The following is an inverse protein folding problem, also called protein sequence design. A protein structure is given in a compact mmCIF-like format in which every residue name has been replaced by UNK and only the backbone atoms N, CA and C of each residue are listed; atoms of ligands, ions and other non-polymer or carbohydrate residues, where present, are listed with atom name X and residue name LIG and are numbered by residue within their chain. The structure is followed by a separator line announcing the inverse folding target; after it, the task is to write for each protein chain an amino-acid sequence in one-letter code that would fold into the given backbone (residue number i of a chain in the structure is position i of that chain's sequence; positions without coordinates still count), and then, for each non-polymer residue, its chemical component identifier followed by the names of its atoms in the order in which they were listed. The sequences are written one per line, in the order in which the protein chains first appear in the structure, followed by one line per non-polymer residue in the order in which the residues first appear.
data_IF_566763274871
#
_entry.id   IF_566763274871
#
_cell.length_a   1.000
_cell.length_b   1.000
_cell.length_c   1.000
_cell.angle_alpha   90.00
_cell.angle_beta   90.00
_cell.angle_gamma   90.00
#
_symmetry.space_group_name_H-M   'P 1'
#
loop_
_entity.id
_entity.type
_entity.pdbx_description
1 polymer ?
#
# COMPACT_ATOMS: atom_id res chain seq x y z
N UNK A 1 39.57 -26.94 10.86
CA UNK A 1 38.14 -27.63 10.22
C UNK A 1 37.35 -25.94 9.90
N UNK A 2 36.97 -25.74 8.93
CA UNK A 2 36.16 -25.05 8.51
C UNK A 2 34.59 -25.29 8.34
N UNK A 3 33.86 -24.58 9.54
CA UNK A 3 32.87 -24.59 9.29
C UNK A 3 31.91 -24.46 8.08
N UNK A 4 30.80 -25.51 7.37
CA UNK A 4 30.36 -24.98 6.63
C UNK A 4 29.69 -23.55 6.64
N UNK A 5 29.36 -22.49 5.82
CA UNK A 5 28.74 -21.70 5.42
C UNK A 5 27.55 -21.87 5.88
N UNK A 6 26.57 -20.97 6.46
CA UNK A 6 25.02 -21.11 6.64
C UNK A 6 24.30 -21.36 5.11
N UNK A 7 23.78 -22.41 5.21
CA UNK A 7 22.76 -22.79 3.62
C UNK A 7 21.84 -21.65 3.60
N UNK A 8 21.91 -20.72 2.36
CA UNK A 8 20.79 -19.70 1.96
C UNK A 8 19.97 -20.82 1.78
N UNK A 9 18.24 -19.91 2.11
CA UNK A 9 17.39 -20.78 2.49
C UNK A 9 17.15 -20.73 0.50
N UNK A 10 16.64 -22.26 0.30
CA UNK A 10 16.73 -22.69 -1.40
C UNK A 10 14.78 -22.42 -1.69
N UNK A 11 14.32 -21.86 -1.06
CA UNK A 11 13.00 -21.10 -0.80
C UNK A 11 12.48 -19.66 -0.61
N UNK A 12 12.12 -19.00 -1.38
CA UNK A 12 11.31 -17.79 -1.26
C UNK A 12 10.19 -18.06 0.06
N UNK A 13 10.13 -17.08 1.19
CA UNK A 13 8.96 -17.16 2.06
C UNK A 13 7.78 -17.01 1.43
N UNK A 14 6.80 -17.69 2.02
CA UNK A 14 5.52 -18.08 1.50
C UNK A 14 4.70 -17.32 2.43
N UNK A 15 3.38 -15.90 1.51
CA UNK A 15 3.05 -15.32 2.24
C UNK A 15 1.48 -15.22 2.20
N UNK A 16 0.84 -15.79 2.94
CA UNK A 16 -1.02 -14.94 2.64
C UNK A 16 -1.11 -13.95 3.25
N UNK A 17 -1.88 -13.26 2.30
CA UNK A 17 -3.04 -12.33 2.21
C UNK A 17 -4.15 -12.58 2.30
N UNK A 18 -4.80 -11.67 3.24
CA UNK A 18 -6.90 -11.99 3.73
C UNK A 18 -6.76 -10.99 3.38
N UNK A 19 -7.77 -10.55 2.58
CA UNK A 19 -8.37 -9.26 2.20
C UNK A 19 -7.62 -8.45 0.99
N UNK A 20 -8.28 -8.05 0.23
CA UNK A 20 -7.65 -7.24 -0.88
C UNK A 20 -8.36 -5.59 -0.79
N UNK A 21 -8.31 -5.37 0.58
CA UNK A 21 -8.37 -3.81 0.62
C UNK A 21 -6.88 -3.65 0.36
N UNK A 22 -7.01 -1.61 0.65
CA UNK A 22 -5.89 -1.04 0.25
C UNK A 22 -4.56 -1.35 1.38
N UNK A 23 -5.24 -2.08 2.61
CA UNK A 23 -3.98 -2.41 3.68
C UNK A 23 -3.51 -3.58 3.24
N UNK A 24 -4.60 -5.07 2.43
CA UNK A 24 -4.36 -6.11 2.09
C UNK A 24 -3.29 -6.16 0.76
N UNK A 25 -3.99 -4.98 -0.09
CA UNK A 25 -3.01 -4.57 -2.00
C UNK A 25 -1.49 -4.31 -0.93
N UNK A 26 -1.43 -2.93 -0.47
CA UNK A 26 -0.16 -2.66 0.08
C UNK A 26 0.74 -3.96 0.57
N UNK A 27 0.14 -4.74 1.67
CA UNK A 27 1.06 -5.87 2.11
C UNK A 27 1.45 -6.89 1.49
N UNK A 28 0.46 -7.30 0.16
CA UNK A 28 1.06 -8.03 -1.06
C UNK A 28 2.06 -7.32 -1.92
N UNK A 29 1.89 -6.44 -1.97
CA UNK A 29 2.76 -5.45 -2.56
C UNK A 29 4.19 -5.94 -2.31
N UNK A 30 4.40 -5.31 -0.72
CA UNK A 30 5.94 -5.21 -0.10
C UNK A 30 6.68 -6.53 0.06
N UNK A 31 5.33 -7.31 0.33
CA UNK A 31 5.99 -9.03 0.91
C UNK A 31 6.61 -9.27 -0.75
N UNK A 32 5.95 -9.04 -1.64
CA UNK A 32 6.28 -9.56 -3.13
C UNK A 32 7.81 -8.71 -3.74
N UNK A 33 7.49 -7.23 -2.92
CA UNK A 33 8.96 -6.74 -3.50
C UNK A 33 10.32 -7.22 -2.23
N UNK A 34 9.78 -7.77 -1.19
CA UNK A 34 10.64 -8.53 -0.60
C UNK A 34 11.34 -10.12 -1.47
N UNK A 35 10.55 -10.96 -2.13
CA UNK A 35 11.20 -11.55 -2.92
C UNK A 35 10.05 -13.00 -2.36
N UNK A 36 9.43 -12.44 -1.14
CA UNK A 36 8.41 -13.47 -1.13
C UNK A 36 7.01 -14.11 -2.04
N UNK A 37 7.42 -15.04 -2.19
CA UNK A 37 5.70 -15.93 -3.04
C UNK A 37 4.46 -15.13 -2.29
N UNK A 38 3.58 -14.61 -3.05
CA UNK A 38 2.99 -14.19 -2.45
C UNK A 38 1.11 -14.39 -2.91
N UNK A 39 0.37 -15.03 -1.82
CA UNK A 39 -0.86 -15.27 -2.35
C UNK A 39 -2.24 -14.65 -1.95
N UNK A 40 -2.70 -13.75 -2.17
CA UNK A 40 -3.76 -12.65 -1.99
C UNK A 40 -4.98 -12.98 -2.09
N UNK A 41 -6.09 -13.63 -1.05
CA UNK A 41 -7.27 -14.07 -0.41
C UNK A 41 -8.17 -12.77 -0.37
N UNK A 42 -9.18 -13.10 -1.73
CA UNK A 42 -10.30 -11.66 -1.40
C UNK A 42 -12.00 -12.41 -1.18
N UNK A 43 -12.40 -12.37 -0.36
CA UNK A 43 -13.96 -13.07 -0.64
C UNK A 43 -14.83 -12.20 -1.93
N UNK A 44 -14.36 -11.43 -2.21
CA UNK A 44 -15.35 -10.51 -3.22
C UNK A 44 -14.67 -11.11 -4.23
N UNK A 45 -15.32 -11.06 -5.63
CA UNK A 45 -15.24 -10.81 -6.70
C UNK A 45 -14.48 -9.81 -7.18
N UNK A 46 -14.28 -8.50 -6.55
CA UNK A 46 -12.71 -7.68 -6.96
C UNK A 46 -12.13 -7.29 -5.91
N UNK A 47 -10.87 -6.81 -6.36
CA UNK A 47 -10.04 -5.87 -5.67
C UNK A 47 -10.42 -4.77 -5.54
N UNK A 48 -9.67 -4.00 -4.13
CA UNK A 48 -9.52 -2.85 -3.75
C UNK A 48 -11.40 -1.91 -3.75
N UNK A 49 -12.47 -2.86 -3.41
CA UNK A 49 -14.16 -2.29 -3.57
C UNK A 49 -14.11 -0.78 -2.89
N UNK A 50 -13.63 -0.62 -2.04
CA UNK A 50 -13.50 0.62 -0.59
C UNK A 50 -13.14 1.89 -1.70
N UNK A 51 -11.95 1.47 -2.64
CA UNK A 51 -10.68 2.28 -3.42
C UNK A 51 -11.51 2.36 -4.84
N UNK A 52 -12.36 1.88 -5.05
CA UNK A 52 -13.03 2.13 -6.48
C UNK A 52 -14.17 2.91 -6.08
N UNK A 53 -15.05 3.11 -4.68
CA UNK A 53 -16.06 3.99 -4.58
C UNK A 53 -15.39 5.82 -4.03
N UNK A 54 -14.05 5.48 -3.76
CA UNK A 54 -13.52 6.70 -2.84
C UNK A 54 -13.75 8.00 -3.97
N UNK A 55 -13.73 9.03 -3.64
CA UNK A 55 -13.39 9.90 -4.45
C UNK A 55 -13.89 10.66 -5.51
N UNK A 56 -15.39 10.17 -5.68
CA UNK A 56 -16.47 9.48 -6.52
C UNK A 56 -15.77 8.85 -7.51
N UNK A 57 -15.13 7.49 -7.45
CA UNK A 57 -14.53 6.59 -8.25
C UNK A 57 -13.07 7.25 -8.93
N UNK A 58 -12.67 8.30 -8.61
CA UNK A 58 -11.30 8.50 -8.95
C UNK A 58 -10.40 8.54 -7.88
N UNK A 59 -10.59 7.68 -6.51
CA UNK A 59 -9.64 7.31 -6.20
C UNK A 59 -8.94 7.99 -5.16
N UNK A 60 -9.48 9.06 -4.14
CA UNK A 60 -9.02 9.75 -3.13
C UNK A 60 -7.88 8.81 -2.33
N UNK A 61 -6.43 9.60 -2.69
CA UNK A 61 -5.54 8.56 -2.11
C UNK A 61 -5.12 9.71 -0.72
N UNK A 62 -5.02 9.95 -0.57
CA UNK A 62 -4.12 11.29 0.46
C UNK A 62 -4.40 12.05 0.86
N UNK A 63 -4.07 13.22 1.48
CA UNK A 63 -3.98 14.47 1.43
C UNK A 63 -2.98 15.69 2.03
N UNK A 64 -2.27 16.67 1.78
CA UNK A 64 -1.35 17.00 1.82
C UNK A 64 -1.57 17.60 3.89
N UNK A 65 -2.70 17.74 3.86
CA UNK A 65 -2.73 17.84 5.92
C UNK A 65 -2.51 16.40 6.89
N UNK A 66 -2.11 15.60 5.93
CA UNK A 66 -2.54 14.50 6.71
C UNK A 66 -1.37 14.03 7.81
N UNK A 67 -1.52 14.07 8.91
CA UNK A 67 -0.56 13.38 10.42
C UNK A 67 -1.11 12.83 11.26
N UNK A 68 -0.24 12.34 12.43
CA UNK A 68 -0.97 11.50 13.27
C UNK A 68 -1.95 12.33 14.21
N UNK A 69 -1.64 13.71 14.25
CA UNK A 69 -3.39 14.11 14.84
C UNK A 69 -4.21 14.39 14.58
N UNK A 70 -4.31 13.87 13.26
CA UNK A 70 -5.80 13.61 12.21
C UNK A 70 -6.53 12.82 12.57
N UNK A 71 -6.17 11.39 12.96
CA UNK A 71 -6.42 10.20 13.74
C UNK A 71 -6.76 9.92 15.23
N UNK A 72 -7.96 9.91 15.35
CA UNK A 72 -7.97 8.47 16.54
C UNK A 72 -7.40 7.45 17.18
N UNK A 73 -6.09 7.75 17.70
CA UNK A 73 -5.32 6.66 18.40
C UNK A 73 -5.34 6.40 19.62
N UNK A 74 -5.39 5.58 20.51
CA UNK A 74 -5.37 5.08 21.78
C UNK A 74 -3.60 5.32 22.78
N UNK A 75 -2.86 4.79 21.75
CA UNK A 75 -1.56 5.62 21.45
C UNK A 75 -0.64 6.40 20.55
N UNK A 76 -0.75 7.40 21.01
CA UNK A 76 -0.50 8.90 19.74
C UNK A 76 1.15 8.41 19.59
N UNK A 77 2.46 7.65 20.38
CA UNK A 77 3.66 7.53 20.01
C UNK A 77 3.64 6.69 18.77
N UNK A 78 2.97 5.25 18.76
CA UNK A 78 2.76 4.29 18.26
C UNK A 78 2.56 4.68 16.99
N UNK A 79 1.70 5.86 16.68
CA UNK A 79 1.12 5.93 15.31
C UNK A 79 2.18 7.05 14.67
N UNK A 80 2.90 7.60 15.41
CA UNK A 80 4.38 8.83 14.76
C UNK A 80 4.91 8.26 14.30
N UNK A 81 5.54 7.02 14.79
CA UNK A 81 6.43 5.98 14.98
C UNK A 81 6.05 5.49 13.15
N UNK A 82 4.84 5.06 13.20
CA UNK A 82 4.95 4.46 11.69
C UNK A 82 4.22 5.55 10.87
N UNK A 83 3.82 6.57 11.15
CA UNK A 83 4.02 8.04 10.12
C UNK A 83 6.01 8.26 9.76
N UNK A 84 6.31 7.94 10.83
CA UNK A 84 8.52 8.49 10.18
C UNK A 84 8.87 7.07 9.28
N UNK A 85 7.83 5.70 9.28
CA UNK A 85 8.27 4.77 8.67
C UNK A 85 7.58 5.28 7.10
N UNK A 86 6.35 5.27 7.22
CA UNK A 86 5.53 5.13 5.87
C UNK A 86 4.67 6.67 6.23
N UNK A 87 5.12 7.31 5.85
CA UNK A 87 4.31 8.44 5.75
C UNK A 87 3.87 8.96 3.96
N UNK A 88 3.24 9.90 4.21
CA UNK A 88 2.63 10.48 2.82
C UNK A 88 3.75 10.37 1.53
N UNK A 89 5.10 11.04 1.53
CA UNK A 89 5.77 10.67 0.89
C UNK A 89 6.37 9.28 0.32
N UNK A 90 6.12 8.32 1.04
CA UNK A 90 6.42 6.79 0.90
C UNK A 90 5.38 6.26 0.30
N UNK A 91 4.09 6.73 0.42
CA UNK A 91 3.02 6.68 -0.05
C UNK A 91 2.55 7.03 -2.05
N UNK A 92 3.21 8.20 -1.32
CA UNK A 92 3.25 8.74 -3.34
C UNK A 92 4.36 8.14 -4.01
N UNK A 93 5.77 7.81 -3.48
CA UNK A 93 6.71 7.52 -3.96
C UNK A 93 6.60 5.48 -4.55
N UNK A 94 5.54 5.28 -3.87
CA UNK A 94 5.27 3.48 -4.09
C UNK A 94 3.82 3.51 -5.06
N UNK A 95 3.44 4.36 -5.25
CA UNK A 95 2.45 4.46 -6.18
C UNK A 95 2.82 4.96 -7.44
N UNK A 96 3.86 6.08 -7.39
CA UNK A 96 4.58 6.15 -8.65
C UNK A 96 5.82 4.73 -9.23
N UNK A 97 6.17 4.17 -8.38
CA UNK A 97 6.51 3.02 -8.29
C UNK A 97 5.89 1.67 -9.36
N UNK A 98 4.80 1.94 -9.11
CA UNK A 98 3.70 0.92 -9.28
C UNK A 98 3.14 1.56 -10.40
N UNK A 99 3.48 2.36 -10.98
CA UNK A 99 2.90 3.06 -12.55
C UNK A 99 1.70 3.70 -12.04
N UNK A 100 1.36 4.38 -11.21
CA UNK A 100 0.11 5.39 -10.63
C UNK A 100 0.85 6.33 -10.34
N UNK A 101 1.44 7.84 -11.26
CA UNK A 101 1.57 8.84 -11.20
C UNK A 101 -0.26 9.63 -10.33
N UNK A 102 0.76 10.89 -9.67
CA UNK A 102 -0.20 11.36 -8.92
C UNK A 102 -0.41 12.70 -9.22
N UNK A 103 -1.45 13.53 -8.80
CA UNK A 103 -1.81 15.03 -8.79
C UNK A 103 -2.30 15.14 -7.45
N UNK A 104 -2.39 16.59 -6.42
CA UNK A 104 -2.39 17.61 -5.58
C UNK A 104 -3.76 18.22 -6.05
N UNK A 105 -5.21 18.54 -5.72
CA UNK A 105 -5.65 19.31 -5.86
C UNK A 105 -5.54 20.74 -5.19
N UNK A 106 -5.80 21.63 -5.36
CA UNK A 106 -5.94 22.85 -4.62
C UNK A 106 -6.09 22.94 -3.10
N UNK A 107 -6.66 22.18 -2.54
CA UNK A 107 -7.48 21.93 -1.64
C UNK A 107 -6.08 20.39 -0.58
N UNK A 108 -5.57 20.31 -1.26
CA UNK A 108 -4.40 19.33 -1.05
C UNK A 108 -5.09 17.74 -1.15
N UNK A 109 -6.22 17.56 -1.34
CA UNK A 109 -6.26 16.08 -2.03
C UNK A 109 -5.67 15.54 -2.94
N UNK A 110 -4.87 14.11 -2.91
CA UNK A 110 -4.06 13.51 -4.21
C UNK A 110 -5.47 12.68 -4.58
N UNK A 111 -5.03 13.11 -5.62
CA UNK A 111 -5.81 11.30 -6.75
C UNK A 111 -4.54 10.65 -7.55
N UNK A 112 -4.80 9.98 -8.48
CA UNK A 112 -4.59 9.39 -9.79
C UNK A 112 -4.29 10.36 -10.94
N UNK A 113 -3.16 10.37 -11.45
CA UNK A 113 -3.56 11.45 -12.89
C UNK A 113 -4.71 11.20 -14.08
N UNK A 114 -4.72 9.36 -13.94
CA UNK A 114 -5.92 8.46 -14.31
C UNK A 114 -7.34 9.35 -14.19
N UNK A 115 -7.07 9.81 -12.90
CA UNK A 115 -8.69 10.10 -12.41
C UNK A 115 -9.41 8.96 -12.24
N UNK A 116 -8.87 7.56 -12.22
CA UNK A 116 -9.67 6.55 -12.41
C UNK A 116 -9.43 5.78 -11.52
N UNK A 117 -10.11 4.96 -9.97
CA UNK A 117 -9.87 4.23 -9.30
C UNK A 117 -9.77 2.50 -9.72
N UNK A 118 -10.02 2.41 -10.92
CA UNK A 118 -10.32 1.04 -11.87
C UNK A 118 -8.39 0.58 -11.76
N UNK A 119 -7.94 2.28 -12.43
CA UNK A 119 -6.75 2.19 -12.84
C UNK A 119 -5.76 1.88 -11.37
N UNK A 120 -5.88 2.42 -10.18
CA UNK A 120 -5.28 1.97 -8.86
C UNK A 120 -5.28 0.64 -8.82
N UNK A 121 -6.66 0.48 -8.90
CA UNK A 121 -6.43 -1.20 -8.50
C UNK A 121 -5.67 -1.83 -9.32
N UNK A 122 -5.75 -1.82 -10.93
CA UNK A 122 -5.22 -2.80 -11.81
C UNK A 122 -3.58 -2.80 -11.40
N UNK A 123 -3.34 -1.42 -11.03
CA UNK A 123 -1.72 -1.59 -10.81
C UNK A 123 -1.34 -2.16 -10.08
N UNK A 124 -2.19 -2.87 -8.86
CA UNK A 124 -1.42 -3.73 -7.51
C UNK A 124 -1.64 -5.50 -8.62
N UNK A 125 -2.28 -5.74 -9.98
CA UNK A 125 -2.72 -7.39 -10.29
C UNK A 125 -1.34 -7.96 -11.10
#
# INVERSE_FOLDING_TARGET
MVAPAPESPTHAPSVAVIGAGASGLMAALFAAWQGAAVTLFERNNSLGRKLLITGSGRCNLTNAAVAPAAYACADPSWLEALFRIFGRSHLLETLERIGVPTRATHDGWYYPLSESAQSVVAAFS
#
